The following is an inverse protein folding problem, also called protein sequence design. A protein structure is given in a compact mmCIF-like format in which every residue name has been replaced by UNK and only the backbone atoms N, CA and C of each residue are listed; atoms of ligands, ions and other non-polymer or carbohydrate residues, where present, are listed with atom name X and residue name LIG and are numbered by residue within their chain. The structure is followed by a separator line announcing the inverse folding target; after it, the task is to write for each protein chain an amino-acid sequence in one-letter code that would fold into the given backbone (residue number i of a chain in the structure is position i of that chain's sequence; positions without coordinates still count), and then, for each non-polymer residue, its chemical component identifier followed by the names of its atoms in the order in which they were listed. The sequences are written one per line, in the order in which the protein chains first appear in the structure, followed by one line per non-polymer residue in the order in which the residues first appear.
data_IF_475009101004
#
_entry.id   IF_475009101004
#
_cell.length_a   1.000
_cell.length_b   1.000
_cell.length_c   1.000
_cell.angle_alpha   90.00
_cell.angle_beta   90.00
_cell.angle_gamma   90.00
#
_symmetry.space_group_name_H-M   'P 1'
#
loop_
_entity.id
_entity.type
_entity.pdbx_description
1 polymer ?
#
# COMPACT_ATOMS: atom_id res chain seq x y z
N UNK A 1 -1.61 9.92 4.76
CA UNK A 1 -1.77 8.78 5.11
C UNK A 1 -3.81 7.86 5.59
N UNK A 2 -3.81 6.53 5.46
CA UNK A 2 -5.13 7.11 5.22
C UNK A 2 -5.11 5.50 6.54
N UNK A 3 -5.75 5.95 7.30
CA UNK A 3 -6.22 4.88 8.48
C UNK A 3 -7.49 3.88 8.21
N UNK A 4 -7.24 2.46 8.21
CA UNK A 4 -8.34 1.36 8.37
C UNK A 4 -8.65 0.79 10.12
N UNK A 5 -9.90 0.86 10.15
CA UNK A 5 -10.07 0.40 11.17
C UNK A 5 -10.98 -0.86 10.82
N UNK A 6 -11.71 -1.47 11.50
CA UNK A 6 -12.07 -2.81 11.76
C UNK A 6 -12.21 -4.02 12.33
N UNK A 7 -12.46 -5.66 11.90
CA UNK A 7 -12.61 -6.54 12.06
C UNK A 7 -11.71 -7.45 12.19
N UNK A 8 -10.50 -7.88 12.76
CA UNK A 8 -9.32 -8.63 12.31
C UNK A 8 -10.23 -10.01 12.50
N UNK A 9 -9.64 -10.71 11.95
CA UNK A 9 -9.85 -12.42 11.76
C UNK A 9 -8.88 -13.57 11.83
N UNK A 10 -8.77 -14.30 12.63
CA UNK A 10 -7.53 -15.46 12.33
C UNK A 10 -7.79 -16.40 11.68
N UNK A 11 -7.61 -17.04 10.73
CA UNK A 11 -7.74 -18.15 9.59
C UNK A 11 -6.92 -19.42 10.24
N UNK A 12 -7.42 -20.50 10.36
CA UNK A 12 -6.50 -21.38 10.24
C UNK A 12 -6.83 -22.62 9.60
N UNK A 13 -7.50 -22.77 8.77
CA UNK A 13 -7.80 -23.83 7.03
C UNK A 13 -6.64 -23.06 6.35
N UNK A 14 -6.18 -24.49 5.86
CA UNK A 14 -5.07 -24.59 4.64
C UNK A 14 -5.88 -23.40 3.33
N UNK A 15 -6.98 -23.53 3.03
CA UNK A 15 -7.48 -22.74 2.07
C UNK A 15 -7.50 -21.77 2.16
N UNK A 16 -8.02 -20.97 3.32
CA UNK A 16 -7.68 -19.48 3.58
C UNK A 16 -6.10 -19.15 3.26
N UNK A 17 -5.28 -20.07 3.74
CA UNK A 17 -3.85 -19.41 3.25
C UNK A 17 -3.84 -19.71 2.01
N UNK A 18 -3.73 -20.68 1.30
CA UNK A 18 -3.80 -21.15 -0.32
C UNK A 18 -4.69 -19.31 -0.97
N UNK A 19 -5.74 -19.03 -0.34
CA UNK A 19 -5.84 -18.12 -1.32
C UNK A 19 -5.29 -16.99 -0.63
N UNK A 20 -5.08 -16.85 0.56
CA UNK A 20 -4.60 -15.44 0.74
C UNK A 20 -3.10 -15.22 0.00
N UNK A 21 -1.79 -16.18 -0.23
CA UNK A 21 -1.40 -15.85 -0.65
C UNK A 21 -1.07 -15.48 -2.44
N UNK A 22 -1.85 -16.63 -2.82
CA UNK A 22 -1.93 -16.34 -4.69
C UNK A 22 -2.36 -15.28 -5.22
N UNK A 23 -3.56 -14.59 -3.75
CA UNK A 23 -4.06 -13.16 -3.67
C UNK A 23 -2.51 -11.80 -3.85
N UNK A 24 -1.40 -12.81 -3.05
CA UNK A 24 -0.64 -11.57 -2.78
C UNK A 24 0.64 -11.83 -3.95
N UNK A 25 0.59 -13.20 -4.31
CA UNK A 25 0.95 -12.82 -5.85
C UNK A 25 1.10 -12.64 -6.59
N UNK A 26 -0.29 -12.23 -7.07
CA UNK A 26 -1.08 -12.04 -7.74
C UNK A 26 -0.89 -10.08 -8.95
N UNK A 27 -0.83 -10.07 -7.19
CA UNK A 27 -0.62 -8.67 -6.56
C UNK A 27 1.07 -7.92 -6.82
N UNK A 28 1.24 -8.94 -6.44
CA UNK A 28 2.78 -7.98 -5.92
C UNK A 28 3.46 -8.91 -7.55
N UNK A 29 3.27 -10.11 -7.31
CA UNK A 29 4.56 -10.57 -8.64
C UNK A 29 3.56 -11.74 -9.77
N UNK A 30 2.27 -11.09 -10.71
CA UNK A 30 1.78 -11.55 -11.62
C UNK A 30 2.01 -12.22 -12.21
N UNK A 31 3.86 -12.16 -12.89
CA UNK A 31 4.18 -13.22 -13.76
C UNK A 31 4.69 -14.63 -12.94
N UNK A 32 4.97 -14.46 -12.06
CA UNK A 32 5.24 -15.65 -11.07
C UNK A 32 4.21 -16.38 -10.94
N UNK A 33 2.26 -16.14 -10.98
CA UNK A 33 1.43 -17.00 -10.53
C UNK A 33 1.61 -18.30 -11.01
N UNK A 34 2.01 -18.55 -12.25
CA UNK A 34 1.46 -19.89 -13.01
C UNK A 34 3.06 -20.85 -12.27
N UNK A 35 4.25 -20.34 -12.24
CA UNK A 35 4.97 -21.39 -11.94
C UNK A 35 4.90 -21.35 -10.60
N UNK A 36 4.14 -20.81 -9.58
CA UNK A 36 3.94 -20.96 -8.35
C UNK A 36 2.04 -22.08 -8.06
N UNK A 37 1.43 -21.91 -9.05
CA UNK A 37 0.57 -23.02 -9.24
C UNK A 37 1.51 -24.31 -9.67
N UNK A 38 2.59 -24.32 -10.17
CA UNK A 38 3.37 -25.81 -10.47
C UNK A 38 4.13 -25.91 -9.58
N UNK A 39 4.41 -25.41 -8.24
CA UNK A 39 5.10 -26.01 -6.75
C UNK A 39 4.66 -27.19 -6.42
N UNK A 40 5.46 -27.96 -6.55
CA UNK A 40 4.82 -29.20 -5.30
C UNK A 40 4.05 -29.32 -4.25
N UNK A 41 3.21 -29.72 -3.99
CA UNK A 41 2.31 -29.28 -2.81
C UNK A 41 2.78 -29.91 -1.61
N UNK A 42 3.33 -30.56 -1.49
CA UNK A 42 3.83 -30.85 0.30
C UNK A 42 5.15 -29.81 0.57
N UNK A 43 5.71 -29.24 -0.72
CA UNK A 43 6.66 -27.42 -0.17
C UNK A 43 5.81 -27.26 0.30
N UNK A 44 4.63 -26.66 -0.44
CA UNK A 44 3.48 -25.34 -0.06
C UNK A 44 3.04 -25.99 1.19
N UNK A 45 2.44 -27.03 1.42
CA UNK A 45 1.79 -27.47 2.57
C UNK A 45 2.45 -27.26 3.79
N UNK A 46 4.23 -27.33 4.07
CA UNK A 46 5.01 -27.37 4.88
C UNK A 46 5.12 -25.81 5.06
N UNK A 47 5.57 -25.13 4.09
CA UNK A 47 5.62 -23.81 4.04
C UNK A 47 3.91 -23.20 5.19
N UNK A 48 3.26 -23.71 4.85
CA UNK A 48 1.86 -23.16 5.27
C UNK A 48 1.87 -22.80 6.87
N UNK A 49 2.38 -24.32 7.57
CA UNK A 49 2.46 -24.80 8.67
C UNK A 49 2.55 -23.72 9.91
N UNK A 50 3.82 -22.86 8.56
CA UNK A 50 4.38 -21.87 9.62
C UNK A 50 3.79 -20.78 9.94
N UNK A 51 2.85 -20.31 8.94
CA UNK A 51 2.10 -19.29 9.10
C UNK A 51 0.60 -18.59 9.07
N UNK A 52 -0.18 -17.87 9.10
CA UNK A 52 -1.80 -17.78 9.33
C UNK A 52 -2.28 -16.59 8.65
N UNK A 53 -3.10 -16.67 7.66
CA UNK A 53 -4.05 -16.18 7.37
C UNK A 53 -4.99 -15.20 8.19
N UNK A 54 -5.05 -14.08 7.97
CA UNK A 54 -5.40 -12.87 8.51
C UNK A 54 -6.35 -12.00 7.69
N UNK A 55 -7.45 -11.71 8.06
CA UNK A 55 -8.26 -11.07 7.46
C UNK A 55 -8.84 -9.91 8.00
N UNK A 56 -8.94 -8.43 8.22
CA UNK A 56 -9.63 -7.15 8.34
C UNK A 56 -10.36 -6.89 7.43
N UNK A 57 -12.09 -7.19 7.64
CA UNK A 57 -13.33 -6.49 7.49
C UNK A 57 -12.65 -4.95 7.25
N UNK A 58 -13.15 -4.09 6.76
CA UNK A 58 -12.43 -2.62 7.02
C UNK A 58 -14.47 -2.19 7.27
N UNK A 59 -14.11 -1.58 8.11
CA UNK A 59 -15.57 -0.85 8.45
C UNK A 59 -15.59 0.81 8.62
N UNK A 60 -14.80 1.30 8.69
CA UNK A 60 -14.37 2.71 8.70
C UNK A 60 -12.85 3.18 8.25
N UNK A 61 -12.65 3.88 7.52
CA UNK A 61 -11.54 4.86 6.82
C UNK A 61 -11.55 6.32 7.73
N UNK A 62 -10.29 6.46 7.93
CA UNK A 62 -9.54 7.84 7.58
C UNK A 62 -8.90 8.41 7.14
N UNK A 63 -8.54 9.47 6.67
CA UNK A 63 -8.10 9.83 5.75
C UNK A 63 -6.93 10.97 5.89
N UNK A 64 -5.71 11.37 5.86
CA UNK A 64 -5.34 12.51 6.61
C UNK A 64 -4.26 13.14 5.49
N UNK A 65 -4.41 13.84 4.39
CA UNK A 65 -3.55 14.69 3.52
C UNK A 65 -3.42 16.15 3.61
N UNK A 66 -2.39 16.41 4.00
CA UNK A 66 -1.31 17.71 4.28
C UNK A 66 -0.57 18.07 3.54
N UNK A 67 -0.91 18.84 2.52
CA UNK A 67 0.24 19.59 1.31
C UNK A 67 0.49 20.96 1.29
N UNK A 68 0.27 21.42 2.74
CA UNK A 68 0.17 23.10 2.92
C UNK A 68 -0.74 23.81 2.05
N UNK A 69 -2.11 23.59 1.77
CA UNK A 69 -2.60 23.83 0.91
C UNK A 69 -3.61 24.95 2.09
N UNK A 70 -3.39 25.21 3.42
CA UNK A 70 -3.72 26.39 3.83
C UNK A 70 -2.91 27.65 3.85
N UNK A 71 -1.72 27.71 2.93
CA UNK A 71 -1.05 28.61 3.14
C UNK A 71 -1.07 29.28 1.73
N UNK A 72 -0.54 30.67 1.65
CA UNK A 72 -0.32 31.50 0.19
C UNK A 72 0.23 30.80 -0.64
N UNK A 73 0.21 30.82 -1.69
CA UNK A 73 0.60 30.32 -2.99
C UNK A 73 2.10 30.85 -2.97
N UNK A 74 2.51 31.76 -3.08
CA UNK A 74 4.38 32.33 -2.60
C UNK A 74 4.74 30.96 -1.48
N UNK A 75 4.36 30.90 -0.43
CA UNK A 75 4.82 30.13 0.66
C UNK A 75 5.19 28.47 0.36
N UNK A 76 3.50 28.32 -0.54
CA UNK A 76 3.65 26.59 -1.11
C UNK A 76 4.73 26.70 -2.47
N UNK A 77 4.91 27.67 -3.28
CA UNK A 77 5.99 27.44 -4.06
C UNK A 77 7.30 27.28 -3.56
N UNK A 78 7.83 27.91 -2.71
CA UNK A 78 8.96 27.74 -1.45
C UNK A 78 8.58 26.45 -1.28
N UNK A 79 8.24 25.98 -0.06
CA UNK A 79 8.49 24.99 0.38
C UNK A 79 8.46 23.92 -0.53
N UNK A 80 7.72 23.61 -2.12
CA UNK A 80 7.39 22.73 -2.91
C UNK A 80 9.32 23.00 -3.56
N UNK A 81 10.11 24.22 -4.02
CA UNK A 81 11.38 24.16 -4.34
C UNK A 81 12.45 23.56 -3.21
N UNK A 82 12.12 23.37 -2.04
CA UNK A 82 13.14 23.13 -1.00
C UNK A 82 12.73 21.26 -1.02
N UNK A 83 11.57 20.99 -0.80
CA UNK A 83 11.48 19.29 -0.88
C UNK A 83 11.42 18.68 -2.07
N UNK A 84 11.52 19.35 -3.30
CA UNK A 84 12.52 19.20 -4.51
C UNK A 84 13.84 18.62 -4.24
N UNK A 85 14.63 19.52 -3.48
CA UNK A 85 15.96 19.04 -2.78
C UNK A 85 16.08 17.92 -1.43
N UNK A 86 15.49 17.24 -1.45
CA UNK A 86 14.59 16.21 -0.21
C UNK A 86 15.22 15.01 -0.85
N UNK A 87 14.98 13.71 -0.03
CA UNK A 87 14.56 12.64 -0.22
C UNK A 87 12.90 12.34 -1.05
N UNK A 88 13.40 10.94 -2.02
CA UNK A 88 11.39 10.70 -2.20
C UNK A 88 10.46 10.97 -1.26
N UNK A 89 10.72 10.52 -0.44
CA UNK A 89 8.95 10.92 0.41
C UNK A 89 9.06 12.56 -0.04
N UNK A 90 9.98 13.71 0.15
CA UNK A 90 9.86 15.19 -0.06
C UNK A 90 9.19 15.37 -1.40
N UNK A 91 10.19 15.29 -2.38
CA UNK A 91 9.57 15.06 -3.83
C UNK A 91 8.35 14.55 -3.96
N UNK A 92 7.60 13.40 -3.44
CA UNK A 92 6.44 12.69 -3.72
C UNK A 92 5.17 13.44 -2.94
N UNK A 93 5.90 14.38 -1.81
CA UNK A 93 4.81 15.38 -1.46
C UNK A 93 4.53 16.67 -2.47
N UNK A 94 5.46 16.88 -3.36
CA UNK A 94 5.48 17.77 -4.69
C UNK A 94 5.02 17.31 -5.37
N UNK A 95 5.23 16.16 -5.93
CA UNK A 95 4.15 15.42 -7.04
C UNK A 95 2.56 15.41 -6.55
N UNK A 96 2.40 15.28 -5.00
CA UNK A 96 1.26 15.44 -4.92
C UNK A 96 0.45 17.01 -5.31
N UNK A 97 1.52 17.52 -4.79
CA UNK A 97 1.01 19.22 -4.37
C UNK A 97 0.60 19.39 -5.94
N UNK A 98 1.41 19.30 -6.90
CA UNK A 98 1.28 19.24 -8.76
C UNK A 98 -0.23 18.70 -9.10
N UNK A 99 -0.57 17.09 -8.41
CA UNK A 99 -1.52 17.01 -8.84
C UNK A 99 -2.65 17.24 -8.25
N UNK A 100 -2.75 17.51 -7.13
CA UNK A 100 -3.92 17.90 -6.51
C UNK A 100 -4.09 19.51 -7.05
N UNK A 101 -3.06 20.01 -7.75
CA UNK A 101 -3.58 21.65 -8.27
C UNK A 101 -2.92 23.09 -7.00
N UNK A 102 -2.49 22.37 -5.99
CA UNK A 102 -2.03 22.59 -5.02
C UNK A 102 -0.91 23.93 -5.46
N UNK A 103 -0.35 23.35 -6.33
CA UNK A 103 0.97 24.41 -7.13
C UNK A 103 0.92 23.97 -8.24
N UNK A 104 1.45 25.16 -9.65
CA UNK A 104 1.22 24.61 -10.92
C UNK A 104 2.12 23.27 -11.63
N UNK A 105 1.33 22.46 -12.26
CA UNK A 105 1.80 21.48 -12.98
C UNK A 105 2.83 22.30 -14.15
N UNK A 106 3.80 22.20 -14.25
CA UNK A 106 5.10 22.18 -15.44
C UNK A 106 4.23 21.44 -16.04
#
# INVERSE_FOLDING_TARGET
AVHAQGKCQIHADDASIHAGMERLIQTFEPRYLEHYRQLDPKYTEAMYRSIRSVSMRVEHLDGAFKLSQNKPETDRQVIANELLQGDYNEQGVVDWMKKLGIIPSE
#
